data_IF_675141013028
#
_entry.id   IF_675141013028
#
_cell.length_a   1.000
_cell.length_b   1.000
_cell.length_c   1.000
_cell.angle_alpha   90.00
_cell.angle_beta   90.00
_cell.angle_gamma   90.00
#
_symmetry.space_group_name_H-M   'P 1'
#
loop_
_entity.id
_entity.type
_entity.pdbx_description
1 polymer ?
#
# COMPACT_ATOMS: atom_id res chain seq x y z
N UNK A 1 16.40 24.97 -0.59
CA UNK A 1 15.60 24.26 -1.39
C UNK A 1 14.77 23.36 -0.87
N UNK A 2 13.18 23.44 -0.85
CA UNK A 2 12.22 22.73 -0.07
C UNK A 2 12.62 21.84 -1.09
N UNK A 3 13.15 20.34 -0.48
CA UNK A 3 12.24 19.39 -1.62
C UNK A 3 10.80 19.43 -1.08
N UNK A 4 10.33 19.40 -1.97
CA UNK A 4 8.53 18.94 -2.23
C UNK A 4 8.60 17.79 -2.45
N UNK A 5 8.38 17.74 -0.47
CA UNK A 5 7.66 16.44 -0.27
C UNK A 5 6.54 15.38 -1.08
N UNK A 6 6.62 13.92 -1.69
CA UNK A 6 5.53 13.55 -1.62
C UNK A 6 4.56 13.95 -0.59
N UNK A 7 2.95 14.35 -1.51
CA UNK A 7 1.89 14.17 -0.53
C UNK A 7 1.09 12.84 -0.45
N UNK A 8 0.37 12.80 0.09
CA UNK A 8 -0.36 11.50 0.02
C UNK A 8 -1.54 11.73 -1.15
N UNK A 9 -1.99 12.71 -1.53
CA UNK A 9 -2.70 12.49 -2.94
C UNK A 9 -1.65 12.44 -4.14
N UNK A 10 -0.47 12.95 -3.90
CA UNK A 10 0.84 12.35 -5.26
C UNK A 10 0.66 11.03 -5.23
N UNK A 11 0.59 10.42 -4.14
CA UNK A 11 0.63 8.94 -3.76
C UNK A 11 -0.56 8.26 -4.40
N UNK A 12 -1.71 8.91 -4.40
CA UNK A 12 -2.91 8.07 -4.29
C UNK A 12 -3.09 8.22 -6.03
N UNK A 13 -2.48 9.36 -6.82
CA UNK A 13 -2.60 9.26 -8.63
C UNK A 13 -1.34 8.43 -8.88
N UNK A 14 -0.53 8.37 -8.23
CA UNK A 14 0.71 7.04 -9.17
C UNK A 14 0.11 5.51 -8.83
N UNK A 15 -0.59 5.73 -7.47
CA UNK A 15 -1.16 4.31 -7.50
C UNK A 15 -2.44 3.68 -8.45
N UNK A 16 -3.35 5.15 -8.80
CA UNK A 16 -4.39 4.67 -9.83
C UNK A 16 -3.55 4.72 -11.13
N UNK A 17 -2.21 5.37 -11.32
CA UNK A 17 -1.44 4.88 -12.54
C UNK A 17 -0.76 3.52 -12.57
N UNK A 18 -0.57 3.06 -11.70
CA UNK A 18 0.14 2.19 -11.14
C UNK A 18 -0.40 0.19 -10.99
N UNK A 19 -2.01 0.62 -10.43
CA UNK A 19 -2.82 -0.73 -10.18
C UNK A 19 -4.11 -0.57 -10.38
N UNK A 20 -4.01 -1.87 -11.11
CA UNK A 20 -5.34 -1.98 -12.24
C UNK A 20 -6.44 -1.74 -11.07
N UNK A 21 -6.56 -2.56 -9.92
CA UNK A 21 -7.82 -2.35 -9.51
C UNK A 21 -7.90 -0.64 -8.28
N UNK A 22 -7.10 -0.40 -7.98
CA UNK A 22 -6.96 1.21 -8.00
C UNK A 22 -7.15 1.88 -8.83
N UNK A 23 -7.12 1.70 -10.00
CA UNK A 23 -7.04 2.87 -10.58
C UNK A 23 -8.65 3.11 -11.38
N UNK A 24 -9.84 1.96 -10.80
CA UNK A 24 -11.23 2.12 -10.83
C UNK A 24 -11.75 2.73 -9.71
N UNK A 25 -11.04 2.58 -8.76
CA UNK A 25 -11.47 3.72 -7.23
C UNK A 25 -11.60 4.87 -6.86
N UNK A 26 -12.67 5.63 -7.23
CA UNK A 26 -12.43 6.97 -6.70
C UNK A 26 -11.35 7.48 -5.85
N UNK A 27 -11.27 8.54 -6.04
CA UNK A 27 -10.15 9.35 -4.75
C UNK A 27 -10.80 9.45 -3.15
N UNK A 28 -12.28 9.07 -3.45
CA UNK A 28 -12.20 8.65 -1.82
C UNK A 28 -12.35 7.40 -1.52
N UNK A 29 -12.83 7.18 -2.44
CA UNK A 29 -11.94 5.10 -1.88
C UNK A 29 -10.89 5.01 -1.34
N UNK A 30 -9.63 6.00 -2.26
CA UNK A 30 -8.29 5.46 -2.43
C UNK A 30 -8.28 5.86 -1.08
N UNK A 31 -8.70 7.40 -0.30
CA UNK A 31 -8.40 8.47 0.63
C UNK A 31 -8.95 7.31 2.04
N UNK A 32 -9.79 6.66 2.23
CA UNK A 32 -10.78 5.69 2.94
C UNK A 32 -9.69 4.37 3.44
N UNK A 33 -8.91 3.74 2.04
CA UNK A 33 -8.31 2.28 2.16
C UNK A 33 -7.10 3.03 3.03
N UNK A 34 -6.33 4.45 2.36
CA UNK A 34 -5.23 5.02 2.97
C UNK A 34 -5.26 4.93 4.55
N UNK A 35 -6.58 5.27 4.80
CA UNK A 35 -6.90 5.70 6.66
C UNK A 35 -7.03 4.42 7.31
N UNK A 36 -7.83 3.37 6.64
CA UNK A 36 -7.84 1.98 6.88
C UNK A 36 -6.54 1.70 7.35
N UNK A 37 -5.11 1.88 6.60
CA UNK A 37 -4.29 1.08 6.50
C UNK A 37 -3.46 2.36 7.31
N UNK A 38 -3.82 3.54 8.04
CA UNK A 38 -2.95 4.35 8.82
C UNK A 38 -1.94 5.00 7.65
N UNK A 39 -2.26 4.72 6.38
CA UNK A 39 -0.89 5.20 5.45
C UNK A 39 0.20 6.86 5.86
N UNK A 40 1.02 7.04 6.12
CA UNK A 40 1.52 8.06 6.30
C UNK A 40 2.90 7.80 5.11
N UNK A 41 3.36 9.51 4.30
CA UNK A 41 4.23 9.60 3.58
C UNK A 41 4.91 10.77 3.70
N UNK A 42 6.62 9.92 3.55
CA UNK A 42 7.64 10.84 4.24
C UNK A 42 8.78 10.94 3.30
N UNK A 43 8.34 12.12 2.34
CA UNK A 43 9.23 12.26 1.28
C UNK A 43 8.73 10.95 0.00
N UNK A 44 9.73 9.98 -0.38
CA UNK A 44 9.48 8.95 -1.35
C UNK A 44 9.16 7.43 -0.48
N UNK A 45 9.27 7.74 1.34
CA UNK A 45 9.06 6.79 1.92
C UNK A 45 7.29 6.74 2.35
N UNK A 46 6.96 5.49 2.04
CA UNK A 46 5.77 4.95 2.88
C UNK A 46 5.25 4.40 3.61
N UNK A 47 5.26 4.70 5.12
CA UNK A 47 4.74 3.84 5.97
C UNK A 47 3.16 3.63 6.73
N UNK A 48 2.70 2.21 6.61
CA UNK A 48 1.28 1.54 6.20
C UNK A 48 1.14 0.47 8.00
N UNK A 49 0.09 0.33 8.00
CA UNK A 49 -0.22 -0.92 9.08
C UNK A 49 -0.59 -2.11 8.14
N UNK A 50 0.08 -2.98 8.66
CA UNK A 50 -0.77 -4.42 8.30
C UNK A 50 -2.21 -4.65 8.35
N UNK A 51 -2.92 -4.83 7.90
CA UNK A 51 -4.51 -4.76 7.90
C UNK A 51 -4.79 -6.22 8.74
N UNK A 52 -3.85 -6.87 8.55
CA UNK A 52 -4.86 -8.05 9.70
C UNK A 52 -3.92 -8.06 11.20
N UNK A 53 -2.87 -7.57 11.77
CA UNK A 53 -2.34 -7.61 13.23
C UNK A 53 -1.82 -5.98 13.25
N UNK A 54 -1.81 -4.83 12.22
CA UNK A 54 -1.62 -3.68 12.75
C UNK A 54 -0.08 -3.43 13.28
N UNK A 55 0.76 -4.22 12.86
CA UNK A 55 2.45 -4.18 12.49
C UNK A 55 2.58 -2.94 11.65
N UNK A 56 3.73 -1.85 11.86
CA UNK A 56 3.63 -0.40 11.19
C UNK A 56 4.83 -1.12 10.41
N UNK A 57 4.81 -1.13 9.02
CA UNK A 57 5.25 -1.43 7.84
C UNK A 57 5.76 -0.08 7.08
N UNK A 58 7.12 -0.69 6.55
CA UNK A 58 7.18 0.58 5.91
C UNK A 58 7.72 0.18 4.40
N UNK A 59 7.65 0.88 3.18
CA UNK A 59 8.39 0.88 1.91
C UNK A 59 8.60 1.93 0.44
N UNK A 60 9.30 2.13 -0.31
CA UNK A 60 8.73 2.94 -1.07
C UNK A 60 7.80 3.28 -1.37
N UNK A 61 7.16 4.80 -2.12
CA UNK A 61 6.49 4.77 -2.91
C UNK A 61 5.82 4.20 -3.88
N UNK A 62 6.95 3.92 -4.70
CA UNK A 62 6.83 3.61 -5.87
C UNK A 62 6.63 2.17 -6.37
N UNK A 63 6.99 1.14 -4.88
CA UNK A 63 6.35 -0.54 -4.29
C UNK A 63 4.84 -0.29 -4.08
N UNK A 64 5.05 0.74 -3.11
CA UNK A 64 3.67 0.95 -2.94
C UNK A 64 2.19 1.21 -3.65
N UNK A 65 2.77 1.78 -4.71
CA UNK A 65 1.82 2.27 -5.60
C UNK A 65 1.54 0.97 -6.57
N UNK A 66 2.58 -0.12 -6.72
CA UNK A 66 1.57 -1.45 -7.20
C UNK A 66 1.06 -2.11 -6.16
N UNK A 67 1.00 -2.14 -4.98
CA UNK A 67 0.01 -2.46 -4.34
C UNK A 67 -1.62 -2.30 -4.74
N UNK A 68 -2.16 -4.13 -4.99
CA UNK A 68 -3.56 -4.49 -4.86
C UNK A 68 -4.29 -4.38 -3.55
N UNK A 69 -5.89 -3.78 -3.49
CA UNK A 69 -6.34 -3.70 -2.62
C UNK A 69 -6.61 -5.20 -1.44
N UNK A 70 -6.52 -5.79 -2.63
CA UNK A 70 -6.13 -7.64 -1.63
C UNK A 70 -5.09 -8.12 -1.85
N UNK A 71 -4.02 -7.36 -1.89
CA UNK A 71 -2.38 -8.06 -1.57
C UNK A 71 -2.10 -8.28 -1.11
N UNK A 72 -1.50 -9.40 -0.78
CA UNK A 72 -0.92 -10.21 0.50
C UNK A 72 0.53 -9.17 1.01
N UNK A 73 1.08 -8.60 -0.56
CA UNK A 73 2.08 -7.26 -0.26
C UNK A 73 1.67 -6.20 0.92
N UNK A 74 0.66 -6.00 0.95
CA UNK A 74 0.23 -5.63 2.38
C UNK A 74 -0.05 -6.14 3.67
N UNK A 75 0.04 -7.07 3.73
CA UNK A 75 0.41 -8.09 4.70
C UNK A 75 1.86 -8.03 5.55
N UNK A 76 2.20 -7.97 6.67
CA UNK A 76 3.51 -8.14 7.26
C UNK A 76 4.13 -9.83 6.93
N UNK A 77 5.36 -9.81 6.97
CA UNK A 77 6.07 -11.37 6.94
C UNK A 77 5.17 -12.34 7.94
N UNK A 78 4.93 -12.45 8.54
CA UNK A 78 3.86 -13.26 10.15
C UNK A 78 2.69 -13.35 9.33
N UNK A 79 2.28 -12.55 8.29
CA UNK A 79 0.42 -12.63 8.09
C UNK A 79 0.28 -13.19 6.76
N UNK A 80 1.40 -12.82 5.89
CA UNK A 80 1.48 -13.61 4.49
C UNK A 80 1.12 -14.89 4.03
N UNK A 81 1.32 -15.55 5.43
CA UNK A 81 1.18 -17.13 5.38
C UNK A 81 2.66 -17.38 5.15
N UNK A 82 2.59 -19.08 5.13
CA UNK A 82 3.93 -19.51 5.19
C UNK A 82 4.06 -19.63 3.69
N UNK A 83 5.37 -19.85 2.88
CA UNK A 83 5.43 -19.98 1.46
C UNK A 83 4.65 -21.21 0.94
N UNK A 84 4.64 -22.36 1.75
CA UNK A 84 4.38 -23.33 1.56
C UNK A 84 2.77 -23.52 1.27
N UNK A 85 2.39 -23.03 1.70
CA UNK A 85 0.36 -23.02 1.58
C UNK A 85 0.50 -22.38 0.17
N UNK A 86 1.14 -21.42 -0.37
CA UNK A 86 0.67 -20.86 -1.17
C UNK A 86 0.89 -21.44 -2.37
N UNK A 87 1.67 -22.45 -2.32
CA UNK A 87 2.22 -23.86 -3.48
C UNK A 87 1.24 -24.65 -3.74
N UNK A 88 0.86 -25.47 -2.68
CA UNK A 88 -0.06 -26.19 -2.41
C UNK A 88 -1.37 -26.72 -2.88
N UNK A 89 -1.75 -25.18 -3.51
CA UNK A 89 -2.78 -25.67 -5.20
C UNK A 89 -2.75 -26.09 -6.25
N UNK A 90 -1.50 -27.57 -6.51
CA UNK A 90 -1.21 -28.51 -7.56
C UNK A 90 -2.14 -29.52 -7.36
#
# INVERSE_FOLDING_TARGET
MATVGLSLHDLAKRHQEMSSSVARMTEAEVQLWYADLNVEVHGERVRYRCPKCGTLMATSAGEFAHYEWNDDALLCLPCRGDPEERNAGL
#
